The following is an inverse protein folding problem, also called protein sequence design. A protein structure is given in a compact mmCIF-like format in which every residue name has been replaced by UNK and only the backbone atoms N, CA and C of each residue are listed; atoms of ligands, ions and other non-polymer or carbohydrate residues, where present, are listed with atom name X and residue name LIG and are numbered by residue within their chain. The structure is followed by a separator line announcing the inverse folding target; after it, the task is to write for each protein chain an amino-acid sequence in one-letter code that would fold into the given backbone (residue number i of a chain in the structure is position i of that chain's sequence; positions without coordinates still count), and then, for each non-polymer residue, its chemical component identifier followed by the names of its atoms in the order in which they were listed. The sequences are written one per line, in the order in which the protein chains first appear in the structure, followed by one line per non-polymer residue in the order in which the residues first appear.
data_IF_826903061696
#
_entry.id   IF_826903061696
#
_cell.length_a   1.000
_cell.length_b   1.000
_cell.length_c   1.000
_cell.angle_alpha   90.00
_cell.angle_beta   90.00
_cell.angle_gamma   90.00
#
_symmetry.space_group_name_H-M   'P 1'
#
loop_
_entity.id
_entity.type
_entity.pdbx_description
1 polymer ?
#
# COMPACT_ATOMS: atom_id res chain seq x y z
N UNK A 1 -7.08 -11.62 12.56
CA UNK A 1 -7.71 -10.74 12.38
C UNK A 1 -8.66 -10.31 12.56
N UNK A 2 -8.94 -9.04 13.19
CA UNK A 2 -10.02 -9.06 13.31
C UNK A 2 -11.43 -8.90 12.11
N UNK A 3 -12.28 -9.49 12.37
CA UNK A 3 -13.12 -10.23 11.22
C UNK A 3 -13.69 -9.26 10.06
N UNK A 4 -14.15 -7.68 10.74
CA UNK A 4 -14.17 -6.69 9.78
C UNK A 4 -13.29 -6.27 9.20
N UNK A 5 -12.36 -5.83 10.02
CA UNK A 5 -10.84 -5.62 9.29
C UNK A 5 -10.31 -6.19 7.97
N UNK A 6 -10.39 -7.59 8.04
CA UNK A 6 -10.35 -8.46 7.58
C UNK A 6 -11.05 -8.87 5.57
N UNK A 7 -12.27 -8.28 6.04
CA UNK A 7 -13.56 -8.18 5.02
C UNK A 7 -13.20 -6.82 4.29
N UNK A 8 -12.99 -5.69 4.71
CA UNK A 8 -12.82 -3.89 4.26
C UNK A 8 -11.69 -4.25 3.02
N UNK A 9 -10.48 -5.28 3.72
CA UNK A 9 -9.40 -5.24 3.03
C UNK A 9 -9.59 -5.87 1.97
N UNK A 10 -9.55 -7.54 2.19
CA UNK A 10 -10.06 -8.00 1.16
C UNK A 10 -11.14 -7.17 -0.19
N UNK A 11 -12.10 -6.37 0.22
CA UNK A 11 -12.82 -6.01 -0.68
C UNK A 11 -12.66 -4.97 -1.42
N UNK A 12 -11.49 -4.40 -0.47
CA UNK A 12 -10.86 -3.36 -1.38
C UNK A 12 -9.65 -4.50 -2.81
N UNK A 13 -8.90 -4.87 -2.37
CA UNK A 13 -8.04 -5.78 -2.83
C UNK A 13 -9.31 -6.06 -4.26
N UNK A 14 -10.24 -6.41 -4.29
CA UNK A 14 -11.40 -7.08 -5.48
C UNK A 14 -11.64 -5.51 -5.96
N UNK A 15 -11.90 -4.49 -5.71
CA UNK A 15 -11.92 -3.28 -5.92
C UNK A 15 -11.01 -2.37 -6.81
N UNK A 16 -9.79 -2.85 -6.92
CA UNK A 16 -8.23 -2.64 -7.18
C UNK A 16 -7.73 -3.12 -8.18
N UNK A 17 -7.31 -4.78 -7.87
CA UNK A 17 -7.47 -5.96 -9.07
C UNK A 17 -8.18 -7.01 -9.27
N UNK A 18 -9.30 -6.79 -9.19
CA UNK A 18 -10.61 -7.60 -9.83
C UNK A 18 -11.03 -8.79 -8.74
N UNK A 19 -11.82 -9.49 -8.75
CA UNK A 19 -12.14 -10.69 -8.22
C UNK A 19 -10.85 -11.18 -7.64
N UNK A 20 -10.81 -12.31 -6.78
CA UNK A 20 -9.74 -13.25 -6.60
C UNK A 20 -9.48 -13.51 -4.88
N UNK A 21 -8.26 -14.27 -5.10
CA UNK A 21 -7.86 -14.65 -3.30
C UNK A 21 -6.78 -13.60 -3.03
N UNK A 22 -6.43 -13.12 -1.89
CA UNK A 22 -5.57 -12.46 -1.98
C UNK A 22 -4.89 -12.91 -0.49
N UNK A 23 -3.85 -12.89 -0.20
CA UNK A 23 -2.62 -13.38 0.56
C UNK A 23 -2.66 -12.35 1.52
N UNK A 24 -2.29 -12.07 2.77
CA UNK A 24 -2.89 -10.88 3.46
C UNK A 24 -1.44 -11.14 4.85
N UNK A 25 -0.44 -10.85 4.54
CA UNK A 25 0.69 -10.88 6.09
C UNK A 25 1.24 -9.89 6.29
N UNK A 26 1.86 -10.05 7.41
CA UNK A 26 2.79 -9.34 8.37
C UNK A 26 3.84 -9.85 8.94
N UNK A 27 4.81 -9.00 7.96
CA UNK A 27 6.15 -9.22 8.27
C UNK A 27 6.77 -8.82 8.93
N UNK A 28 8.03 -9.24 9.89
CA UNK A 28 8.86 -8.59 10.81
C UNK A 28 10.15 -9.19 10.37
N UNK A 29 11.50 -8.50 10.02
CA UNK A 29 12.74 -8.74 9.90
C UNK A 29 13.55 -8.79 11.67
N UNK A 30 13.43 -7.33 11.93
CA UNK A 30 14.09 -7.10 13.17
C UNK A 30 13.89 -7.02 14.27
N UNK A 31 12.28 -6.95 14.56
CA UNK A 31 10.90 -7.09 15.38
C UNK A 31 10.58 -6.58 16.03
N UNK A 32 11.46 -5.18 15.17
CA UNK A 32 10.94 -3.62 15.66
C UNK A 32 10.20 -3.11 14.49
N UNK A 33 10.14 -3.37 13.42
CA UNK A 33 9.45 -2.58 12.41
C UNK A 33 8.47 -3.88 11.89
N UNK A 34 7.38 -3.40 11.23
CA UNK A 34 6.54 -4.65 10.90
C UNK A 34 6.43 -3.97 9.29
N UNK A 35 6.04 -5.17 8.63
CA UNK A 35 5.32 -4.31 6.58
C UNK A 35 4.00 -5.37 7.07
N UNK A 36 2.68 -4.73 6.59
CA UNK A 36 1.87 -5.55 5.72
C UNK A 36 1.82 -5.44 4.44
N UNK A 37 1.58 -6.66 3.80
CA UNK A 37 1.55 -6.40 2.39
C UNK A 37 0.90 -7.98 1.60
N UNK A 38 0.64 -7.64 0.46
CA UNK A 38 -0.98 -8.17 -0.01
C UNK A 38 -0.03 -8.90 -1.68
N UNK A 39 -0.31 -9.83 -1.70
CA UNK A 39 0.23 -10.85 -2.90
C UNK A 39 -1.16 -11.83 -3.32
N UNK A 40 -1.37 -12.04 -4.95
CA UNK A 40 -2.62 -12.23 -4.99
C UNK A 40 -2.30 -14.06 -5.28
N UNK A 41 -3.43 -14.75 -4.37
CA UNK A 41 -2.99 -16.04 -3.97
C UNK A 41 -3.34 -16.80 -5.41
N UNK A 42 -2.71 -17.52 -6.11
CA UNK A 42 -3.05 -18.88 -6.62
C UNK A 42 -3.18 -20.04 -6.56
N UNK A 43 -3.70 -20.06 -5.33
CA UNK A 43 -4.32 -21.71 -4.53
C UNK A 43 -3.13 -22.53 -4.10
N UNK A 44 -1.76 -22.71 -5.28
CA UNK A 44 -0.78 -23.59 -5.74
C UNK A 44 0.35 -23.28 -5.43
N UNK A 45 0.06 -21.71 -5.86
CA UNK A 45 1.53 -20.71 -5.54
C UNK A 45 1.11 -19.63 -5.47
N UNK A 46 2.02 -18.68 -4.18
CA UNK A 46 2.37 -17.02 -4.09
C UNK A 46 2.53 -16.25 -5.68
N UNK A 47 1.64 -15.62 -6.13
CA UNK A 47 1.83 -14.55 -7.17
C UNK A 47 2.22 -13.46 -6.38
N UNK A 48 2.87 -12.49 -7.43
CA UNK A 48 3.87 -11.13 -6.84
C UNK A 48 2.97 -10.17 -6.14
N UNK A 49 4.12 -9.70 -5.21
CA UNK A 49 3.90 -8.58 -4.02
C UNK A 49 3.04 -7.36 -5.02
N UNK A 50 1.69 -7.43 -5.08
CA UNK A 50 1.00 -6.28 -5.28
C UNK A 50 1.14 -4.97 -4.98
N UNK A 51 1.56 -5.04 -3.35
CA UNK A 51 1.70 -3.58 -2.29
C UNK A 51 1.89 -4.19 -1.32
N UNK A 52 3.01 -3.33 -0.59
CA UNK A 52 2.72 -3.45 0.68
C UNK A 52 3.12 -2.46 1.69
N UNK A 53 2.81 -2.03 2.81
CA UNK A 53 3.19 -0.80 3.69
C UNK A 53 4.52 -0.25 4.24
N UNK A 54 4.82 0.88 4.37
CA UNK A 54 5.93 1.42 4.86
C UNK A 54 6.33 0.70 6.09
N UNK A 55 7.53 0.40 6.86
CA UNK A 55 7.65 0.02 7.90
C UNK A 55 6.88 0.30 9.08
N UNK A 56 6.15 -0.35 9.74
CA UNK A 56 5.19 0.20 11.00
C UNK A 56 5.74 0.13 12.21
N UNK A 57 5.28 0.49 13.29
CA UNK A 57 6.02 0.48 14.70
C UNK A 57 5.61 -0.94 15.63
N UNK A 58 4.73 -1.47 14.91
CA UNK A 58 3.60 -2.64 15.31
C UNK A 58 3.10 -3.49 14.27
N UNK A 59 2.52 -4.80 14.49
CA UNK A 59 1.66 -5.26 13.67
C UNK A 59 0.55 -4.82 13.77
N UNK A 60 -0.19 -4.48 14.45
CA UNK A 60 -1.67 -3.73 14.64
C UNK A 60 -1.42 -1.86 13.79
N UNK A 61 -0.15 -1.62 13.83
CA UNK A 61 -0.14 -0.24 12.88
C UNK A 61 -0.25 -0.64 11.39
N UNK A 62 0.69 -1.93 11.12
CA UNK A 62 0.79 -2.28 9.59
C UNK A 62 -0.34 -2.48 9.11
N UNK A 63 -1.62 -3.52 9.94
CA UNK A 63 -2.72 -3.70 9.90
C UNK A 63 -3.75 -2.50 9.25
N UNK A 64 -3.47 -1.67 10.17
CA UNK A 64 -4.29 -0.31 9.98
C UNK A 64 -3.38 0.84 9.05
N UNK A 65 -2.68 0.55 8.57
CA UNK A 65 -1.96 1.61 7.44
C UNK A 65 -1.83 0.76 6.07
N UNK A 66 -2.18 -1.10 6.44
CA UNK A 66 -2.64 -1.54 4.83
C UNK A 66 -4.44 -1.05 4.53
N UNK A 67 -5.28 -1.01 5.81
CA UNK A 67 -6.53 -1.09 5.32
C UNK A 67 -6.64 0.08 4.93
N UNK A 68 -6.31 1.68 5.47
CA UNK A 68 -6.06 2.74 5.42
C UNK A 68 -5.47 2.84 3.35
N UNK A 69 -4.43 2.45 3.01
CA UNK A 69 -4.01 2.39 1.70
C UNK A 69 -4.74 2.13 0.92
N UNK A 70 -5.28 0.50 0.97
CA UNK A 70 -5.80 -0.16 0.42
C UNK A 70 -7.84 0.76 0.42
N UNK A 71 -8.27 1.58 1.09
CA UNK A 71 -9.58 2.19 1.23
C UNK A 71 -9.10 3.35 0.53
N UNK A 72 -7.85 4.42 0.67
CA UNK A 72 -7.80 4.97 -0.38
C UNK A 72 -8.00 4.82 -2.29
N UNK A 73 -6.91 4.01 -2.01
CA UNK A 73 -6.63 2.75 -3.67
C UNK A 73 -7.68 3.07 -4.18
N UNK A 74 -8.74 2.26 -3.13
CA UNK A 74 -9.47 1.54 -3.62
C UNK A 74 -11.05 3.10 -4.46
N UNK A 75 -10.95 3.98 -3.27
CA UNK A 75 -11.99 5.14 -3.67
C UNK A 75 -11.32 5.60 -5.01
N UNK A 76 -10.01 5.57 -5.69
CA UNK A 76 -8.99 6.39 -6.73
C UNK A 76 -9.73 5.26 -7.79
N UNK A 77 -9.50 4.45 -7.35
CA UNK A 77 -9.98 3.12 -8.80
C UNK A 77 -11.49 3.63 -8.97
N UNK A 78 -12.60 3.31 -8.30
CA UNK A 78 -13.77 4.27 -8.29
C UNK A 78 -14.26 5.14 -9.30
N UNK A 79 -13.20 6.01 -8.64
CA UNK A 79 -12.90 7.67 -9.86
C UNK A 79 -13.10 7.30 -11.60
N UNK A 80 -11.92 6.07 -11.31
CA UNK A 80 -11.70 6.27 -12.84
C UNK A 80 -11.01 7.22 -13.72
N UNK A 81 -10.32 8.03 -13.23
CA UNK A 81 -9.66 8.91 -13.78
C UNK A 81 -8.18 8.65 -13.30
N UNK A 82 -7.12 8.74 -14.17
CA UNK A 82 -5.42 8.78 -13.52
C UNK A 82 -5.25 9.12 -11.85
N UNK A 83 -4.18 8.43 -11.41
CA UNK A 83 -4.23 8.78 -9.65
C UNK A 83 -2.80 9.87 -10.17
N UNK A 84 -3.71 11.61 -9.54
CA UNK A 84 -2.77 12.06 -9.40
C UNK A 84 -1.20 12.31 -8.44
N UNK A 85 -0.15 12.62 -8.66
CA UNK A 85 1.09 12.33 -7.66
C UNK A 85 0.64 13.05 -6.29
N UNK A 86 -0.46 13.83 -5.97
CA UNK A 86 -0.64 14.21 -4.45
C UNK A 86 -1.54 12.90 -3.91
N UNK A 87 -2.36 12.14 -4.98
CA UNK A 87 -2.83 11.25 -4.32
C UNK A 87 -1.87 9.49 -4.26
N UNK A 88 -1.03 9.40 -4.95
CA UNK A 88 -0.02 8.52 -4.94
C UNK A 88 0.35 8.82 -3.55
N UNK A 89 0.91 10.26 -3.21
CA UNK A 89 1.71 10.12 -1.54
C UNK A 89 1.13 10.32 -1.02
N UNK A 90 -0.59 10.72 -0.86
CA UNK A 90 -1.41 10.09 -0.02
C UNK A 90 -1.75 8.82 0.58
N UNK A 91 -1.79 7.90 -0.93
CA UNK A 91 -1.94 6.16 -0.54
C UNK A 91 -0.57 5.89 -0.43
N UNK A 92 0.72 6.12 -0.72
CA UNK A 92 2.03 5.80 -0.38
C UNK A 92 2.90 6.15 0.41
N UNK A 93 2.65 7.76 0.43
CA UNK A 93 3.77 8.30 0.97
C UNK A 93 3.98 8.09 2.49
N UNK A 94 4.08 6.88 3.19
CA UNK A 94 4.23 6.47 4.19
C UNK A 94 3.41 6.28 5.43
N UNK A 95 3.23 5.85 6.69
CA UNK A 95 2.10 5.77 7.99
C UNK A 95 1.03 7.15 7.68
N UNK A 96 0.31 7.51 7.40
CA UNK A 96 -0.57 8.53 7.38
C UNK A 96 -0.03 9.54 6.29
N UNK A 97 0.27 9.49 5.64
CA UNK A 97 1.38 10.24 4.70
C UNK A 97 2.33 10.92 5.18
N UNK A 98 3.21 10.88 6.11
CA UNK A 98 3.78 11.27 7.28
C UNK A 98 5.35 11.90 6.01
N UNK A 99 5.53 11.05 5.27
CA UNK A 99 6.70 10.95 4.43
C UNK A 99 6.50 12.08 3.13
N UNK A 100 4.91 12.21 2.70
CA UNK A 100 4.62 13.21 1.67
C UNK A 100 5.89 14.58 1.65
N UNK A 101 5.86 15.51 2.84
CA UNK A 101 7.42 16.25 2.09
C UNK A 101 8.46 15.91 1.65
N UNK A 102 9.64 14.80 2.04
CA UNK A 102 10.93 14.28 1.90
C UNK A 102 10.32 13.53 0.71
N UNK A 103 9.35 12.79 0.36
CA UNK A 103 8.87 11.97 -1.39
C UNK A 103 8.94 12.97 -2.27
N UNK A 104 8.22 14.38 -1.84
CA UNK A 104 8.37 15.47 -3.01
C UNK A 104 9.30 16.00 -3.55
N UNK A 105 10.57 16.20 -1.80
CA UNK A 105 11.49 17.19 -2.68
C UNK A 105 12.58 15.94 -3.27
N UNK A 106 12.61 15.04 -3.07
CA UNK A 106 13.55 13.38 -3.52
C UNK A 106 12.87 13.41 -4.87
N UNK A 107 11.48 13.30 -5.37
CA UNK A 107 10.93 13.47 -7.01
C UNK A 107 11.33 14.74 -7.66
N UNK A 108 11.16 15.85 -6.53
CA UNK A 108 12.16 17.33 -7.76
C UNK A 108 13.75 16.88 -8.00
N UNK A 109 14.11 16.10 -7.21
CA UNK A 109 15.39 15.94 -7.68
C UNK A 109 15.78 15.25 -8.62
N UNK A 110 15.01 14.10 -8.12
CA UNK A 110 15.38 12.94 -9.70
C UNK A 110 15.20 13.75 -11.11
N UNK A 111 14.08 14.56 -11.01
CA UNK A 111 13.83 15.02 -12.05
C UNK A 111 14.80 16.13 -12.94
N UNK A 112 15.80 16.61 -11.85
CA UNK A 112 16.27 17.92 -11.98
C UNK A 112 17.71 16.72 -12.62
N UNK A 113 17.93 15.81 -12.16
CA UNK A 113 18.97 14.71 -12.74
C UNK A 113 18.77 14.07 -13.96
N UNK A 114 17.46 14.07 -14.38
CA UNK A 114 17.11 12.74 -15.64
C UNK A 114 17.37 13.99 -16.84
N UNK A 115 16.92 15.59 -16.36
CA UNK A 115 17.07 15.95 -17.38
C UNK A 115 18.83 16.68 -18.06
N UNK A 116 19.83 16.59 -16.84
CA UNK A 116 21.00 16.57 -17.44
C UNK A 116 22.00 15.24 -18.09
N UNK A 117 20.87 14.81 -18.24
CA UNK A 117 21.33 12.74 -19.04
C UNK A 117 20.90 13.32 -20.55
#
# INVERSE_FOLDING_TARGET
MPDEQGQRIKRNCELIWGIGDYDLDVETDDWVNYVASVKRDYISYYGPLLTMTPCCPSPEAAWNELDRMLSLWAKQKLRGRPMTQDERLEIFGGPNGKMKPILRAFAKELKLVERQQ
#
